data_IF_782380239379
#
_entry.id   IF_782380239379
#
_cell.length_a   1.000
_cell.length_b   1.000
_cell.length_c   1.000
_cell.angle_alpha   90.00
_cell.angle_beta   90.00
_cell.angle_gamma   90.00
#
_symmetry.space_group_name_H-M   'P 1'
#
loop_
_entity.id
_entity.type
_entity.pdbx_description
1 polymer ?
#
# COMPACT_ATOMS: atom_id res chain seq x y z
N UNK A 1 -11.69 -9.69 2.44
CA UNK A 1 -10.78 -8.83 3.38
C UNK A 1 -9.49 -9.53 3.11
N UNK A 2 -8.22 -8.49 2.92
CA UNK A 2 -6.94 -9.48 2.93
C UNK A 2 -6.27 -8.32 4.43
N UNK A 3 -6.47 -9.32 5.37
CA UNK A 3 -6.23 -9.11 6.72
C UNK A 3 -4.54 -8.83 6.54
N UNK A 4 -3.80 -8.94 5.88
CA UNK A 4 -2.09 -8.45 5.88
C UNK A 4 -2.62 -6.83 5.70
N UNK A 5 -2.76 -6.93 4.03
CA UNK A 5 -2.43 -5.68 3.92
C UNK A 5 -3.07 -4.67 4.74
N UNK A 6 -4.34 -4.71 5.79
CA UNK A 6 -5.15 -3.99 6.63
C UNK A 6 -3.88 -3.83 8.17
N UNK A 7 -3.26 -4.02 8.58
CA UNK A 7 -2.52 -3.64 9.17
C UNK A 7 -1.56 -2.89 8.77
N UNK A 8 -0.73 -3.23 7.28
CA UNK A 8 0.02 -2.28 6.87
C UNK A 8 -1.18 -1.08 6.61
N UNK A 9 -2.24 -0.91 5.86
CA UNK A 9 -3.11 0.54 5.87
C UNK A 9 -2.91 1.19 7.17
N UNK A 10 -3.24 0.80 8.07
CA UNK A 10 -3.61 1.37 9.38
C UNK A 10 -2.65 2.40 9.84
N UNK A 11 -0.88 1.61 9.20
CA UNK A 11 0.06 2.57 9.53
C UNK A 11 0.13 3.85 8.23
N UNK A 12 -0.26 3.73 7.56
CA UNK A 12 -0.26 4.89 6.45
C UNK A 12 -1.44 6.41 7.08
N UNK A 13 -1.05 7.38 5.90
CA UNK A 13 -2.03 8.68 6.60
C UNK A 13 -3.43 8.20 5.98
N UNK A 14 -4.31 8.60 6.62
CA UNK A 14 -5.69 8.70 6.14
C UNK A 14 -5.95 9.29 4.98
N UNK A 15 -5.48 10.08 4.38
CA UNK A 15 -6.01 10.43 2.85
C UNK A 15 -5.84 9.53 2.05
N UNK A 16 -3.93 8.53 1.98
CA UNK A 16 -3.33 7.59 1.65
C UNK A 16 -4.33 6.52 1.31
N UNK A 17 -4.70 6.13 2.96
CA UNK A 17 -5.89 4.73 3.18
C UNK A 17 -7.18 5.09 2.45
N UNK A 18 -7.50 6.32 2.13
CA UNK A 18 -8.81 6.52 1.30
C UNK A 18 -8.45 6.54 -0.15
N UNK A 19 -7.70 6.91 -0.97
CA UNK A 19 -6.61 6.67 -1.84
C UNK A 19 -6.71 5.15 -2.63
N UNK A 20 -5.75 4.50 -1.59
CA UNK A 20 -5.95 2.97 -2.17
C UNK A 20 -6.82 2.07 -1.45
N UNK A 21 -7.61 2.93 -0.56
CA UNK A 21 -8.87 1.23 -0.45
C UNK A 21 -9.42 0.76 -1.70
N UNK A 22 -9.96 1.89 -3.06
CA UNK A 22 -10.41 0.99 -4.06
C UNK A 22 -9.67 0.74 -4.58
N UNK A 23 -8.34 0.84 -4.41
CA UNK A 23 -7.24 -0.04 -5.48
C UNK A 23 -6.82 -1.63 -4.51
N UNK A 24 -7.11 -1.94 -3.88
CA UNK A 24 -6.73 -2.75 -2.59
C UNK A 24 -7.76 -3.63 -2.07
N UNK A 25 -9.13 -3.10 -2.93
CA UNK A 25 -10.68 -4.05 -2.93
C UNK A 25 -10.53 -4.88 -3.67
N UNK A 26 -10.10 -4.62 -4.99
CA UNK A 26 -9.79 -5.85 -6.26
C UNK A 26 -8.67 -7.19 -5.73
N UNK A 27 -9.58 -8.48 -5.78
CA UNK A 27 -9.16 -9.29 -4.86
C UNK A 27 -7.98 -10.14 -5.84
N UNK A 28 -7.46 -9.32 -6.89
CA UNK A 28 -6.36 -9.77 -7.89
C UNK A 28 -5.57 -9.18 -8.04
N UNK A 29 -5.21 -8.05 -7.20
CA UNK A 29 -4.29 -6.86 -6.70
C UNK A 29 -2.84 -7.99 -7.23
N UNK A 30 -2.16 -7.31 -7.74
CA UNK A 30 -0.43 -8.40 -8.13
C UNK A 30 0.74 -7.49 -7.61
N UNK A 31 -0.14 -6.49 -6.44
CA UNK A 31 1.03 -5.81 -5.85
C UNK A 31 1.49 -4.94 -6.66
N UNK A 32 0.95 -4.11 -7.55
CA UNK A 32 1.71 -3.27 -8.46
C UNK A 32 1.00 -2.00 -8.83
N UNK A 33 1.54 -1.21 -8.66
CA UNK A 33 0.79 0.71 -8.53
C UNK A 33 1.60 0.97 -9.70
N UNK A 34 0.55 1.22 -11.25
CA UNK A 34 0.74 2.17 -12.21
C UNK A 34 1.42 3.29 -12.12
N UNK A 35 2.02 3.76 -12.82
CA UNK A 35 2.18 5.86 -12.35
C UNK A 35 1.34 6.53 -12.74
N UNK A 36 -0.19 6.12 -13.42
CA UNK A 36 -1.20 7.05 -13.07
C UNK A 36 -1.66 6.82 -11.86
N UNK A 37 -1.66 5.20 -11.05
CA UNK A 37 -2.02 5.03 -9.60
C UNK A 37 -1.01 6.12 -9.16
N UNK A 38 0.41 6.29 -8.94
CA UNK A 38 0.84 6.71 -8.25
C UNK A 38 0.92 8.02 -8.48
N UNK A 39 1.01 8.95 -9.63
CA UNK A 39 0.51 10.10 -9.40
C UNK A 39 -1.01 10.50 -9.31
N UNK A 40 -2.04 9.82 -9.08
CA UNK A 40 -3.48 9.90 -8.17
C UNK A 40 -3.23 9.99 -6.62
N UNK A 41 -2.50 9.12 -6.45
CA UNK A 41 -1.82 9.14 -4.91
C UNK A 41 -0.95 10.31 -4.39
N UNK A 42 -0.42 10.74 -5.28
CA UNK A 42 0.53 11.86 -5.04
C UNK A 42 0.10 13.04 -5.03
N UNK A 43 -1.47 12.89 -6.08
CA UNK A 43 -2.35 14.34 -6.03
C UNK A 43 -3.28 14.51 -4.99
N UNK A 44 -3.39 13.47 -4.19
CA UNK A 44 -4.26 13.46 -3.01
C UNK A 44 -3.42 12.93 -1.97
N UNK A 45 -2.59 12.84 -1.55
CA UNK A 45 -1.51 13.18 -0.19
C UNK A 45 -0.88 14.39 -0.19
N UNK A 46 -0.33 15.21 -1.22
CA UNK A 46 0.36 16.30 -1.54
C UNK A 46 2.18 15.48 -1.43
N UNK A 47 2.40 14.26 -1.59
CA UNK A 47 3.18 13.80 -1.38
C UNK A 47 4.46 13.20 -2.49
N UNK A 48 5.63 13.11 -2.49
CA UNK A 48 5.93 13.05 -3.49
C UNK A 48 6.47 11.75 -4.39
N UNK A 49 6.90 11.18 -4.94
CA UNK A 49 7.35 9.88 -5.34
C UNK A 49 7.85 9.12 -4.25
N UNK A 50 9.26 9.37 -3.99
CA UNK A 50 10.04 9.08 -2.81
C UNK A 50 9.32 8.84 -1.50
N UNK A 51 8.58 9.78 -1.03
CA UNK A 51 7.89 9.64 -0.02
C UNK A 51 6.78 8.43 -0.30
N UNK A 52 5.79 8.43 -0.98
CA UNK A 52 5.14 7.25 -1.54
C UNK A 52 5.87 6.21 -1.09
N UNK A 53 6.95 6.20 -2.22
CA UNK A 53 7.79 4.92 -1.90
C UNK A 53 7.79 4.31 -0.79
N UNK A 54 8.24 5.23 0.28
CA UNK A 54 9.13 5.18 1.46
C UNK A 54 7.87 4.94 2.53
N UNK A 55 6.10 5.54 2.50
CA UNK A 55 4.98 4.84 3.02
C UNK A 55 4.38 3.27 2.27
N UNK A 56 5.05 3.16 1.04
CA UNK A 56 4.60 1.61 0.63
C UNK A 56 5.51 0.88 1.16
N UNK A 57 6.83 0.90 1.49
CA UNK A 57 7.58 -0.01 2.29
C UNK A 57 7.21 -0.81 2.53
N UNK A 58 5.94 -0.55 3.87
CA UNK A 58 5.00 -1.39 4.79
C UNK A 58 4.30 -2.57 4.12
N UNK A 59 3.81 -1.74 2.72
CA UNK A 59 2.91 -2.55 2.29
C UNK A 59 3.58 -4.08 1.32
N UNK A 60 4.67 -3.27 1.00
CA UNK A 60 5.40 -4.50 0.19
C UNK A 60 5.90 -5.18 1.29
N UNK A 61 6.50 -4.75 2.10
CA UNK A 61 7.17 -5.96 3.53
C UNK A 61 5.67 -6.87 3.43
N UNK A 62 4.29 -6.56 4.09
CA UNK A 62 3.27 -7.27 4.04
C UNK A 62 2.74 -8.10 2.56
N UNK A 63 3.23 -7.62 1.82
CA UNK A 63 3.54 -8.80 0.07
C UNK A 63 4.19 -9.75 0.29
N UNK A 64 5.77 -9.57 1.16
CA UNK A 64 7.07 -10.22 0.61
C UNK A 64 6.63 -11.16 2.42
N UNK A 65 6.13 -12.07 1.99
CA UNK A 65 5.73 -13.27 3.15
C UNK A 65 6.80 -13.24 3.83
N UNK A 66 7.05 -12.93 5.29
CA UNK A 66 7.85 -13.16 6.39
C UNK A 66 7.50 -14.69 6.62
N UNK A 67 8.50 -15.68 5.56
CA UNK A 67 8.32 -17.38 6.37
C UNK A 67 8.70 -17.20 7.77
N UNK A 68 7.27 -17.71 9.12
CA UNK A 68 7.51 -17.53 10.29
C UNK A 68 8.94 -18.50 10.28
N UNK A 69 10.07 -17.70 10.63
CA UNK A 69 11.70 -19.30 11.00
C UNK A 69 10.76 -19.55 12.52
N UNK A 70 10.03 -20.95 12.07
CA UNK A 70 9.64 -21.49 13.08
C UNK A 70 10.36 -22.27 14.03
N UNK A 71 11.18 -21.69 15.10
CA UNK A 71 12.20 -22.63 16.10
C UNK A 71 11.43 -23.70 16.59
#
# INVERSE_FOLDING_TARGET
MHSRFQAALTTLAADLQAAIAPMLADPHFPALLEADQVATLQHATGLDEDALAFALLPLAAACARPRPFSF
#
